data_IF_324565769135
#
_entry.id   IF_324565769135
#
_cell.length_a   1.000
_cell.length_b   1.000
_cell.length_c   1.000
_cell.angle_alpha   90.00
_cell.angle_beta   90.00
_cell.angle_gamma   90.00
#
_symmetry.space_group_name_H-M   'P 1'
#
loop_
_entity.id
_entity.type
_entity.pdbx_description
1 polymer ?
#
# COMPACT_ATOMS: atom_id res chain seq x y z
N UNK A 1 -13.65 -8.88 24.07
CA UNK A 1 -13.61 -10.30 22.74
C UNK A 1 -15.06 -10.15 21.78
N UNK A 2 -15.90 -10.19 22.25
CA UNK A 2 -17.43 -10.38 21.37
C UNK A 2 -17.76 -8.82 20.49
N UNK A 3 -16.91 -7.88 20.59
CA UNK A 3 -17.46 -6.83 19.93
C UNK A 3 -16.59 -6.80 18.30
N UNK A 4 -15.31 -7.06 18.79
CA UNK A 4 -14.20 -7.00 17.57
C UNK A 4 -15.00 -8.07 16.73
N UNK A 5 -15.54 -9.12 16.89
CA UNK A 5 -15.59 -10.15 16.55
C UNK A 5 -16.51 -10.21 15.40
N UNK A 6 -17.80 -8.87 16.19
CA UNK A 6 -19.13 -8.87 15.54
C UNK A 6 -19.29 -7.67 14.48
N UNK A 7 -17.97 -6.75 14.77
CA UNK A 7 -17.59 -5.52 13.94
C UNK A 7 -17.22 -6.27 12.58
N UNK A 8 -16.05 -7.43 12.46
CA UNK A 8 -15.52 -7.99 11.21
C UNK A 8 -16.41 -8.51 10.63
N UNK A 9 -17.52 -9.28 11.78
CA UNK A 9 -18.47 -10.08 10.94
C UNK A 9 -19.11 -9.21 9.92
N UNK A 10 -19.43 -8.29 10.34
CA UNK A 10 -20.81 -7.34 9.84
C UNK A 10 -19.92 -6.19 8.74
N UNK A 11 -18.73 -6.09 8.93
CA UNK A 11 -17.76 -5.60 7.79
C UNK A 11 -17.97 -6.69 6.75
N UNK A 12 -17.20 -8.02 6.86
CA UNK A 12 -16.81 -9.01 5.65
C UNK A 12 -18.12 -9.44 5.17
N UNK A 13 -19.82 -9.50 5.20
CA UNK A 13 -20.88 -9.79 5.04
C UNK A 13 -21.30 -8.10 4.21
N UNK A 14 -21.19 -7.26 4.60
CA UNK A 14 -21.24 -5.27 3.66
C UNK A 14 -20.29 -5.67 2.88
N UNK A 15 -18.85 -6.11 2.48
CA UNK A 15 -18.19 -6.27 1.92
C UNK A 15 -18.24 -7.16 0.91
N UNK A 16 -18.81 -8.53 0.96
CA UNK A 16 -19.22 -9.33 -0.37
C UNK A 16 -20.69 -8.94 -0.82
N UNK A 17 -21.33 -8.38 -0.27
CA UNK A 17 -22.66 -7.73 -0.63
C UNK A 17 -22.95 -6.64 -1.66
N UNK A 18 -21.74 -5.59 -1.48
CA UNK A 18 -21.42 -4.48 -1.96
C UNK A 18 -20.45 -4.62 -3.03
N UNK A 19 -20.20 -4.05 -4.62
CA UNK A 19 -19.44 -3.54 -5.23
C UNK A 19 -17.75 -2.70 -4.91
N UNK A 20 -17.37 -3.45 -3.46
CA UNK A 20 -16.44 -2.66 -2.84
C UNK A 20 -15.08 -2.98 -2.96
N UNK A 21 -14.82 -3.93 -3.73
CA UNK A 21 -13.55 -4.06 -4.43
C UNK A 21 -13.00 -3.03 -4.83
N UNK A 22 -13.64 -2.31 -5.57
CA UNK A 22 -13.05 -1.12 -6.19
C UNK A 22 -12.87 0.37 -5.32
N UNK A 23 -13.36 -0.20 -4.00
CA UNK A 23 -13.27 1.81 -2.71
C UNK A 23 -12.58 1.49 -1.73
N UNK A 24 -12.03 0.08 -1.15
CA UNK A 24 -10.66 0.58 -0.37
C UNK A 24 -9.94 1.28 -0.60
N UNK A 25 -9.38 1.37 -1.81
CA UNK A 25 -8.06 2.49 -2.03
C UNK A 25 -8.20 3.33 -2.19
N UNK A 26 -9.69 3.78 -2.54
CA UNK A 26 -10.40 5.16 -3.00
C UNK A 26 -11.02 5.73 -1.81
N UNK A 27 -10.87 5.44 -0.63
CA UNK A 27 -11.44 6.32 0.40
C UNK A 27 -10.33 5.86 1.44
N UNK A 28 -9.12 5.24 1.46
CA UNK A 28 -7.86 5.47 2.30
C UNK A 28 -7.14 6.82 1.80
N UNK A 29 -7.10 7.37 0.51
CA UNK A 29 -6.89 8.24 0.09
C UNK A 29 -7.47 9.62 0.46
N UNK A 30 -8.74 10.31 0.47
CA UNK A 30 -9.24 11.21 0.60
C UNK A 30 -9.38 11.27 2.13
N UNK A 31 -9.48 10.21 2.96
CA UNK A 31 -9.34 10.34 4.11
C UNK A 31 -8.04 10.84 4.46
N UNK A 32 -6.88 10.34 3.92
CA UNK A 32 -5.52 10.60 4.51
C UNK A 32 -5.15 12.11 3.86
N UNK A 33 -5.53 12.42 2.92
CA UNK A 33 -5.51 13.64 2.15
C UNK A 33 -6.41 14.77 2.77
N UNK A 34 -7.13 14.57 4.17
CA UNK A 34 -7.53 14.93 5.00
C UNK A 34 -7.12 15.72 6.00
N UNK A 35 -5.73 14.58 6.62
CA UNK A 35 -4.99 14.75 7.89
C UNK A 35 -4.73 16.00 7.57
N UNK A 36 -3.67 16.83 6.50
CA UNK A 36 -2.78 18.28 6.81
C UNK A 36 -3.74 19.47 7.58
N UNK A 37 -5.69 19.43 7.48
CA UNK A 37 -6.33 20.04 7.73
C UNK A 37 -7.39 20.31 8.76
N UNK A 38 -6.61 18.63 10.01
CA UNK A 38 -6.88 18.69 10.71
C UNK A 38 -5.56 18.78 11.90
N UNK A 39 -4.23 18.20 11.89
CA UNK A 39 -3.55 18.24 12.49
C UNK A 39 -2.74 19.83 12.42
N UNK A 40 -2.48 20.44 13.67
CA UNK A 40 -1.53 21.35 13.47
C UNK A 40 -0.02 21.61 12.41
N UNK A 41 0.48 22.85 12.79
CA UNK A 41 1.74 22.76 11.14
C UNK A 41 2.70 22.19 12.14
N UNK A 42 3.33 22.20 13.25
CA UNK A 42 4.13 21.53 13.99
C UNK A 42 4.18 19.84 13.83
N UNK A 43 3.17 19.43 14.07
CA UNK A 43 2.53 17.93 13.71
C UNK A 43 2.81 17.80 12.04
N UNK A 44 2.41 18.47 11.42
CA UNK A 44 2.55 18.24 9.60
C UNK A 44 4.06 18.07 9.64
N UNK A 45 4.96 18.87 9.85
CA UNK A 45 6.38 19.02 9.96
C UNK A 45 7.19 18.01 10.08
N UNK A 46 6.57 17.24 12.06
CA UNK A 46 7.78 16.25 12.51
C UNK A 46 7.03 15.16 11.79
N UNK A 47 5.99 14.39 10.89
CA UNK A 47 5.58 13.30 9.94
C UNK A 47 6.29 13.55 8.84
N UNK A 48 6.68 14.64 8.18
CA UNK A 48 7.03 14.79 6.89
C UNK A 48 8.72 14.68 7.54
N UNK A 49 9.16 15.26 8.07
CA UNK A 49 10.80 14.60 8.43
C UNK A 49 10.93 13.33 9.57
N UNK A 50 9.70 12.83 9.82
CA UNK A 50 9.70 11.47 9.54
C UNK A 50 9.76 10.34 8.78
N UNK A 51 8.89 10.73 8.01
CA UNK A 51 8.36 10.39 6.54
C UNK A 51 9.84 10.07 5.86
N UNK A 52 10.44 11.37 5.83
CA UNK A 52 11.75 11.10 4.86
C UNK A 52 12.70 10.52 5.56
N UNK A 53 12.83 10.52 6.98
CA UNK A 53 14.00 10.10 7.35
C UNK A 53 13.82 8.45 7.70
N UNK A 54 12.59 8.03 7.13
CA UNK A 54 12.13 6.02 7.03
C UNK A 54 12.79 5.89 5.42
N UNK A 55 12.94 6.93 4.42
CA UNK A 55 13.04 6.28 3.20
C UNK A 55 14.46 5.67 3.67
N UNK A 56 14.83 4.30 2.94
CA UNK A 56 15.95 3.95 3.11
C UNK A 56 17.18 4.51 1.33
N UNK A 57 18.36 3.80 1.57
CA UNK A 57 19.20 4.04 0.28
C UNK A 57 18.54 3.25 -1.17
N UNK A 58 17.92 2.40 -0.46
CA UNK A 58 17.22 1.06 -1.91
C UNK A 58 16.39 2.31 -2.50
N UNK A 59 15.67 3.55 -1.47
CA UNK A 59 14.62 4.39 -2.19
C UNK A 59 12.93 3.69 -2.02
N UNK A 60 13.35 2.76 -1.13
CA UNK A 60 11.83 2.26 -0.23
C UNK A 60 12.03 2.71 1.47
N UNK A 61 11.21 1.96 2.05
CA UNK A 61 11.02 2.54 3.58
C UNK A 61 11.14 1.58 4.20
N UNK A 62 11.96 1.66 4.71
CA UNK A 62 12.62 0.81 6.30
C UNK A 62 10.80 0.02 6.81
N UNK A 63 11.48 -1.52 7.62
CA UNK A 63 10.95 -2.62 8.54
C UNK A 63 11.25 -1.70 9.56
N UNK A 64 10.66 -2.04 10.74
CA UNK A 64 10.84 -1.75 12.33
C UNK A 64 12.38 -2.59 12.54
N UNK A 65 13.10 -2.95 11.76
CA UNK A 65 14.19 -3.74 11.58
C UNK A 65 15.16 -2.77 10.93
N UNK A 66 14.72 -1.97 10.23
CA UNK A 66 15.65 -1.04 9.04
C UNK A 66 15.99 -1.76 7.75
N UNK A 67 15.24 -2.52 7.20
CA UNK A 67 15.41 -3.26 6.30
C UNK A 67 14.06 -2.66 5.11
N UNK A 68 14.51 -2.23 4.12
CA UNK A 68 13.54 -2.17 3.15
C UNK A 68 12.32 -3.17 2.72
N UNK A 69 11.33 -2.21 3.01
CA UNK A 69 9.99 -3.25 2.72
C UNK A 69 8.67 -2.73 1.79
N UNK A 70 8.34 -3.93 1.02
CA UNK A 70 7.31 -3.09 0.05
C UNK A 70 6.13 -2.85 0.95
N UNK A 71 5.57 -3.06 1.87
CA UNK A 71 4.52 -3.27 2.68
C UNK A 71 4.71 -1.69 3.50
N UNK A 72 5.70 -1.88 4.31
CA UNK A 72 6.32 -0.17 4.58
C UNK A 72 6.26 0.84 3.44
N UNK A 73 6.90 0.05 2.68
CA UNK A 73 7.01 1.11 1.24
C UNK A 73 5.67 2.26 1.19
N UNK A 74 4.54 1.00 1.18
CA UNK A 74 2.91 1.33 0.47
C UNK A 74 2.33 2.20 1.73
N UNK A 75 2.34 1.86 2.81
CA UNK A 75 2.46 3.21 3.98
C UNK A 75 2.99 4.69 3.92
N UNK A 76 4.15 4.46 3.92
CA UNK A 76 5.30 5.59 3.32
C UNK A 76 4.52 6.46 2.54
N UNK A 77 4.49 6.03 1.11
CA UNK A 77 3.86 6.58 -0.12
C UNK A 77 1.98 7.45 -0.13
N UNK A 78 1.67 6.61 0.71
CA UNK A 78 0.42 7.24 1.17
C UNK A 78 0.32 8.49 2.10
N UNK A 79 1.47 8.12 3.04
CA UNK A 79 1.92 9.78 4.04
C UNK A 79 2.62 10.33 3.32
N UNK A 80 3.47 10.26 2.36
CA UNK A 80 4.45 11.08 1.90
C UNK A 80 3.51 12.29 0.79
N UNK A 81 2.58 11.32 0.27
CA UNK A 81 1.35 12.12 -1.12
C UNK A 81 0.19 12.80 -0.24
N UNK A 82 -0.46 12.37 1.23
CA UNK A 82 -0.78 12.91 2.16
C UNK A 82 -0.42 14.80 2.65
N UNK A 83 0.80 14.15 2.68
CA UNK A 83 1.20 15.53 3.01
C UNK A 83 2.36 16.20 2.43
N UNK A 84 1.92 15.72 0.86
CA UNK A 84 2.61 16.48 -0.18
C UNK A 84 4.55 16.57 0.20
N UNK A 85 4.83 15.40 0.57
CA UNK A 85 6.27 15.11 0.42
C UNK A 85 6.87 14.41 -0.87
N UNK A 86 7.01 15.08 -1.55
CA UNK A 86 7.74 14.99 -3.19
C UNK A 86 8.74 13.86 -3.54
N UNK A 87 10.13 14.70 -2.47
CA UNK A 87 11.26 14.00 -2.59
C UNK A 87 11.61 12.24 -2.34
N UNK A 88 10.49 11.88 -1.99
CA UNK A 88 10.56 10.78 -1.51
C UNK A 88 10.00 9.37 -2.61
N UNK A 89 9.18 10.12 -3.38
CA UNK A 89 8.16 9.72 -4.71
C UNK A 89 8.96 9.02 -5.59
N UNK A 90 10.18 9.87 -6.26
CA UNK A 90 11.02 9.17 -7.43
C UNK A 90 11.82 7.99 -6.66
N UNK A 91 13.14 7.82 -5.97
CA UNK A 91 13.55 6.67 -5.21
C UNK A 91 12.56 5.64 -4.87
N UNK A 92 11.36 6.08 -4.37
CA UNK A 92 10.46 4.81 -4.59
C UNK A 92 9.84 3.88 -5.74
N UNK A 93 9.79 4.86 -6.80
CA UNK A 93 9.60 4.38 -8.11
C UNK A 93 10.84 3.70 -8.63
N UNK A 94 11.91 3.82 -7.73
CA UNK A 94 12.73 3.33 -8.93
C UNK A 94 13.00 1.80 -8.21
N UNK A 95 12.65 1.93 -6.88
CA UNK A 95 12.92 0.80 -5.44
C UNK A 95 11.83 -0.57 -6.23
N UNK A 96 10.61 0.20 -6.54
CA UNK A 96 9.23 -0.54 -6.92
C UNK A 96 9.47 -1.46 -8.20
N UNK A 97 9.97 -0.38 -9.31
CA UNK A 97 10.22 -1.01 -10.26
C UNK A 97 11.22 -1.72 -10.81
N UNK A 98 12.26 -1.43 -9.98
CA UNK A 98 13.42 -2.38 -9.67
C UNK A 98 12.75 -3.64 -9.23
N UNK A 99 12.21 -3.61 -8.66
CA UNK A 99 12.29 -4.92 -7.50
C UNK A 99 10.97 -6.20 -8.20
N UNK A 100 9.71 -5.29 -8.62
CA UNK A 100 9.02 -5.76 -9.42
C UNK A 100 9.31 -6.58 -10.85
N UNK A 101 10.41 -6.14 -11.11
CA UNK A 101 10.90 -6.55 -12.69
C UNK A 101 11.92 -7.72 -11.70
N UNK A 102 12.77 -7.84 -11.21
CA UNK A 102 14.22 -8.38 -11.18
C UNK A 102 13.60 -10.10 -9.87
N UNK A 103 12.20 -9.77 -9.13
CA UNK A 103 11.80 -10.46 -7.68
C UNK A 103 10.72 -11.28 -8.29
N UNK A 104 10.78 -12.64 -7.71
CA UNK A 104 9.32 -13.15 -7.62
C UNK A 104 8.56 -12.41 -6.35
N UNK A 105 7.61 -11.85 -6.57
CA UNK A 105 6.70 -11.14 -5.24
C UNK A 105 5.79 -12.72 -4.98
N UNK A 106 4.91 -12.65 -3.71
CA UNK A 106 4.39 -13.79 -3.45
C UNK A 106 3.48 -12.99 -1.97
N UNK A 107 2.33 -12.89 -1.92
CA UNK A 107 1.54 -12.93 -0.55
C UNK A 107 1.35 -11.41 -0.80
N UNK A 108 1.60 -10.67 0.78
CA UNK A 108 1.23 -9.82 1.02
C UNK A 108 2.22 -8.42 0.15
N UNK A 109 3.50 -9.26 -0.06
CA UNK A 109 4.38 -7.91 -1.07
C UNK A 109 4.01 -8.24 -2.46
N UNK A 110 3.11 -9.14 -2.85
CA UNK A 110 2.73 -9.01 -4.22
C UNK A 110 1.31 -7.99 -4.29
N UNK A 111 0.98 -8.01 -3.57
CA UNK A 111 -0.05 -6.95 -3.63
C UNK A 111 0.37 -5.59 -3.18
N UNK A 112 1.48 -5.23 -2.50
CA UNK A 112 1.87 -4.39 -2.38
C UNK A 112 2.80 -4.00 -3.43
N UNK A 113 2.65 -4.37 -3.87
CA UNK A 113 4.01 -4.60 -5.19
C UNK A 113 2.86 -4.17 -6.36
N UNK A 114 2.09 -4.65 -6.47
CA UNK A 114 1.19 -4.25 -7.67
C UNK A 114 0.12 -2.70 -7.47
N UNK A 115 -0.11 -2.85 -6.31
CA UNK A 115 -0.48 -1.44 -5.94
C UNK A 115 0.16 -0.32 -5.99
N UNK A 116 1.50 0.08 -5.47
CA UNK A 116 3.00 0.27 -5.63
C UNK A 116 3.06 1.09 -7.34
N UNK A 117 3.29 -0.37 -8.34
CA UNK A 117 3.54 -0.13 -9.21
C UNK A 117 2.76 0.63 -9.81
N UNK A 118 1.13 0.35 -9.91
CA UNK A 118 0.25 0.92 -10.43
C UNK A 118 0.12 2.20 -9.96
N UNK A 119 0.46 2.45 -8.95
CA UNK A 119 0.23 4.47 -8.38
C UNK A 119 1.44 5.38 -9.29
N UNK A 120 2.32 4.42 -8.55
CA UNK A 120 4.17 4.86 -9.05
C UNK A 120 4.44 5.00 -10.69
N UNK A 121 4.22 4.35 -11.20
CA UNK A 121 4.47 4.31 -13.08
C UNK A 121 3.15 4.36 -13.55
N UNK A 122 2.21 3.35 -13.32
CA UNK A 122 1.40 3.12 -14.30
C UNK A 122 0.68 1.87 -14.63
N UNK A 123 -0.04 1.80 -15.66
CA UNK A 123 -1.01 0.42 -16.24
C UNK A 123 -0.09 0.19 -17.21
N UNK A 124 0.73 -0.41 -17.35
CA UNK A 124 1.36 -1.08 -18.45
C UNK A 124 1.53 -3.26 -18.20
N UNK A 125 1.83 -3.50 -19.78
CA UNK A 125 1.88 -5.33 -19.41
C UNK A 125 2.51 -5.34 -17.79
N UNK A 126 3.21 -5.12 -17.55
CA UNK A 126 4.20 -5.31 -16.42
C UNK A 126 2.58 -5.30 -15.06
N UNK A 127 1.82 -4.60 -15.07
CA UNK A 127 0.90 -4.15 -13.86
C UNK A 127 -0.41 -5.10 -14.42
N UNK A 128 -0.58 -5.87 -15.83
CA UNK A 128 -0.97 -6.43 -16.25
C UNK A 128 -0.70 -8.06 -15.67
N UNK A 129 0.32 -8.29 -15.77
CA UNK A 129 0.66 -9.17 -14.89
C UNK A 129 0.94 -9.55 -13.95
N UNK A 130 0.96 -8.66 -12.98
CA UNK A 130 0.99 -8.83 -11.32
C UNK A 130 -0.71 -8.85 -11.26
N UNK A 131 -1.40 -8.14 -11.98
CA UNK A 131 -2.94 -8.63 -11.53
C UNK A 131 -3.34 -9.69 -11.83
N UNK A 132 -2.64 -10.28 -12.98
CA UNK A 132 -3.09 -11.95 -13.26
C UNK A 132 -2.57 -12.65 -12.21
N UNK A 133 -1.59 -12.88 -11.62
CA UNK A 133 -1.16 -13.32 -10.77
C UNK A 133 -1.47 -13.02 -9.30
N UNK A 134 -2.04 -12.05 -8.73
CA UNK A 134 -3.06 -12.13 -8.00
C UNK A 134 -4.42 -12.67 -8.23
N UNK A 135 -5.01 -13.06 -9.39
CA UNK A 135 -6.50 -13.63 -9.08
C UNK A 135 -5.66 -15.08 -9.30
N UNK A 136 -4.89 -15.49 -9.55
CA UNK A 136 -4.17 -17.08 -9.73
C UNK A 136 -4.05 -17.00 -7.95
N UNK A 137 -3.36 -16.41 -7.57
CA UNK A 137 -2.72 -16.50 -5.70
C UNK A 137 -4.02 -16.81 -5.39
N UNK A 138 -5.27 -15.82 -5.17
CA UNK A 138 -6.72 -16.21 -4.52
C UNK A 138 -7.78 -17.10 -5.10
N UNK A 139 -7.37 -17.61 -6.57
CA UNK A 139 -8.16 -18.69 -7.07
C UNK A 139 -8.05 -20.00 -6.62
N UNK A 140 -6.41 -20.06 -6.21
CA UNK A 140 -5.95 -21.40 -5.40
C UNK A 140 -6.08 -21.26 -3.85
N UNK A 141 -5.57 -20.34 -3.05
CA UNK A 141 -6.46 -20.14 -1.56
C UNK A 141 -7.93 -20.39 -1.46
N UNK A 142 -8.52 -20.33 -2.61
CA UNK A 142 -10.42 -20.35 -2.47
C UNK A 142 -10.45 -22.12 -2.48
N UNK A 143 -9.83 -22.48 -3.58
CA UNK A 143 -9.81 -24.24 -3.69
C UNK A 143 -9.22 -24.50 -2.93
N UNK A 144 -8.42 -24.39 -1.77
CA UNK A 144 -7.75 -25.35 -0.39
C UNK A 144 -8.70 -25.26 0.37
N UNK A 145 -9.67 -24.34 0.51
CA UNK A 145 -10.58 -24.09 1.50
C UNK A 145 -11.49 -25.21 1.78
N UNK A 146 -11.37 -26.08 2.91
CA UNK A 146 -12.00 -27.17 3.19
C UNK A 146 -14.02 -26.97 2.62
#
# INVERSE_FOLDING_TARGET
MRFWERFSRSIYKYAARSRIKKIYPKLLEPVLAKAPQILDDEMVSEIRSFVIRQQTNEGGFADRGGKTDLYYTLFGIYVAEALSVKDVLEPARNYVKNLVQNSHLTGVHLYCGAILYSKLIGSDETSEKLRRQIISDLRISISEQP
#
